data_IF_796057017937
#
_entry.id   IF_796057017937
#
_cell.length_a   1.000
_cell.length_b   1.000
_cell.length_c   1.000
_cell.angle_alpha   90.00
_cell.angle_beta   90.00
_cell.angle_gamma   90.00
#
_symmetry.space_group_name_H-M   'P 1'
#
loop_
_entity.id
_entity.type
_entity.pdbx_description
1 polymer ?
#
# COMPACT_ATOMS: atom_id res chain seq x y z
N UNK A 1 8.45 -27.19 -3.00
CA UNK A 1 7.50 -26.53 -4.30
C UNK A 1 7.43 -25.11 -4.35
N UNK A 2 7.58 -24.76 -5.41
CA UNK A 2 7.23 -23.33 -5.80
C UNK A 2 6.10 -23.03 -4.81
N UNK A 3 6.24 -21.48 -4.35
CA UNK A 3 5.09 -20.39 -4.19
C UNK A 3 3.93 -20.87 -5.41
N UNK A 4 3.10 -20.70 -4.97
CA UNK A 4 1.82 -20.25 -5.78
C UNK A 4 0.66 -19.44 -4.90
N UNK A 5 0.62 -17.94 -5.63
CA UNK A 5 -0.72 -17.18 -5.38
C UNK A 5 -1.84 -18.40 -4.70
N UNK A 6 -2.78 -18.31 -3.60
CA UNK A 6 -4.21 -18.43 -3.92
C UNK A 6 -4.61 -18.34 -4.93
N UNK A 7 -5.99 -19.15 -6.05
CA UNK A 7 -6.72 -19.25 -7.14
C UNK A 7 -7.69 -18.18 -6.14
N UNK A 8 -7.89 -16.96 -6.99
CA UNK A 8 -8.74 -15.88 -7.04
C UNK A 8 -9.79 -15.55 -8.09
N UNK A 9 -10.11 -16.49 -8.75
CA UNK A 9 -11.10 -16.31 -9.92
C UNK A 9 -12.16 -15.89 -8.92
N UNK A 10 -13.23 -15.00 -9.80
CA UNK A 10 -14.21 -14.27 -9.51
C UNK A 10 -14.08 -13.17 -7.88
N UNK A 11 -13.20 -13.50 -7.68
CA UNK A 11 -12.83 -12.57 -6.31
C UNK A 11 -12.30 -11.31 -6.79
N UNK A 12 -12.74 -9.91 -5.81
CA UNK A 12 -12.23 -8.62 -6.08
C UNK A 12 -10.58 -8.75 -4.92
N UNK A 13 -9.78 -8.30 -5.52
CA UNK A 13 -8.50 -8.67 -4.68
C UNK A 13 -7.56 -7.20 -4.75
N UNK A 14 -7.14 -6.58 -3.80
CA UNK A 14 -6.45 -5.67 -3.47
C UNK A 14 -4.73 -6.15 -3.56
N UNK A 15 -3.81 -5.44 -4.20
CA UNK A 15 -2.44 -5.66 -4.10
C UNK A 15 -2.06 -4.47 -3.88
N UNK A 16 -1.48 -4.57 -2.16
CA UNK A 16 -0.54 -2.74 -1.54
C UNK A 16 0.54 -3.16 -1.58
N UNK A 17 1.42 -2.08 -2.07
CA UNK A 17 2.60 -2.22 -1.43
C UNK A 17 3.14 -1.37 0.01
N UNK A 18 3.46 -1.98 0.92
CA UNK A 18 3.05 -1.74 2.36
C UNK A 18 4.18 -0.64 3.06
N UNK A 19 4.95 -0.06 1.58
CA UNK A 19 5.93 1.40 1.97
C UNK A 19 6.29 2.08 0.31
N UNK A 20 7.57 1.78 0.16
CA UNK A 20 8.31 2.70 -0.71
C UNK A 20 8.37 2.74 -2.21
N UNK A 21 9.38 3.44 -3.26
CA UNK A 21 9.17 2.89 -4.62
C UNK A 21 9.12 1.58 -5.04
N UNK A 22 9.35 1.05 -4.41
CA UNK A 22 9.89 -0.53 -4.62
C UNK A 22 8.61 -1.72 -4.37
N UNK A 23 8.13 -1.47 -3.40
CA UNK A 23 6.70 -1.84 -3.08
C UNK A 23 5.42 -1.87 -4.02
N UNK A 24 5.24 -0.51 -4.81
CA UNK A 24 3.97 -0.66 -5.78
C UNK A 24 5.09 -0.93 -7.09
N UNK A 25 6.34 -1.18 -7.30
CA UNK A 25 6.68 -1.73 -8.42
C UNK A 25 6.67 -3.55 -8.06
N UNK A 26 6.41 -4.04 -7.09
CA UNK A 26 6.48 -5.56 -6.29
C UNK A 26 4.44 -5.57 -6.72
N UNK A 27 3.89 -4.91 -6.09
CA UNK A 27 2.54 -4.82 -5.55
C UNK A 27 2.23 -5.04 -6.88
N UNK A 28 2.90 -4.06 -8.03
CA UNK A 28 2.46 -4.50 -9.99
C UNK A 28 2.71 -5.85 -10.36
N UNK A 29 3.70 -6.01 -9.88
CA UNK A 29 4.36 -7.42 -10.18
C UNK A 29 3.31 -8.90 -10.61
N UNK A 30 3.29 -8.70 -8.61
CA UNK A 30 2.43 -9.20 -8.38
C UNK A 30 1.37 -9.59 -8.65
N UNK A 31 0.32 -8.41 -8.82
CA UNK A 31 -1.12 -8.68 -9.63
C UNK A 31 -1.26 -9.00 -10.82
N UNK A 32 -0.43 -8.92 -11.68
CA UNK A 32 -0.04 -10.17 -12.95
C UNK A 32 0.53 -11.18 -12.83
N UNK A 33 0.70 -11.76 -11.35
CA UNK A 33 1.24 -13.36 -11.15
C UNK A 33 -0.31 -13.95 -10.87
N UNK A 34 -1.57 -12.95 -10.16
CA UNK A 34 -2.38 -13.72 -9.99
C UNK A 34 -3.10 -14.16 -11.16
N UNK A 35 -3.46 -15.02 -11.39
CA UNK A 35 -4.02 -15.73 -12.42
C UNK A 35 -5.77 -14.93 -13.25
N UNK A 36 -5.93 -14.78 -14.16
CA UNK A 36 -6.62 -13.74 -15.34
C UNK A 36 -7.92 -14.01 -14.75
N UNK A 37 -8.17 -14.99 -14.29
CA UNK A 37 -9.70 -15.40 -14.48
C UNK A 37 -10.71 -14.09 -14.62
N UNK A 38 -11.81 -14.18 -14.12
CA UNK A 38 -13.15 -13.01 -13.53
C UNK A 38 -12.99 -12.76 -12.22
N UNK A 39 -11.09 -12.40 -11.72
CA UNK A 39 -11.01 -11.60 -10.69
C UNK A 39 -10.37 -10.20 -11.15
N UNK A 40 -11.31 -9.07 -10.75
CA UNK A 40 -10.85 -7.94 -10.46
C UNK A 40 -9.74 -7.65 -9.71
N UNK A 41 -8.49 -7.51 -10.05
CA UNK A 41 -7.50 -6.92 -9.93
C UNK A 41 -7.14 -5.54 -9.46
N UNK A 42 -6.79 -4.71 -8.49
CA UNK A 42 -6.12 -3.71 -7.98
C UNK A 42 -4.61 -3.62 -7.02
N UNK A 43 -4.65 -2.30 -7.95
CA UNK A 43 -2.99 -2.87 -6.75
C UNK A 43 -3.02 -1.14 -7.01
N UNK A 44 -2.20 -1.10 -5.78
CA UNK A 44 -1.34 0.18 -5.08
C UNK A 44 -0.47 0.78 -4.36
N UNK A 45 -0.30 1.44 -3.49
CA UNK A 45 1.14 1.84 -2.75
C UNK A 45 0.34 3.02 -1.78
N UNK A 46 1.40 2.25 -0.76
CA UNK A 46 1.06 3.42 0.99
C UNK A 46 1.99 4.67 0.64
N UNK A 47 1.20 6.01 1.03
CA UNK A 47 2.35 7.00 1.38
C UNK A 47 2.01 7.60 2.94
N UNK A 48 2.69 8.27 3.37
CA UNK A 48 2.53 8.91 4.58
C UNK A 48 1.90 10.35 4.42
N UNK A 49 2.01 11.06 3.12
CA UNK A 49 2.05 12.39 3.08
C UNK A 49 1.07 12.69 1.60
N UNK A 50 1.21 13.85 0.96
CA UNK A 50 0.65 14.50 -0.13
C UNK A 50 1.37 13.39 -0.76
N UNK A 51 0.07 12.51 -2.08
CA UNK A 51 0.32 12.02 -2.85
C UNK A 51 0.28 12.17 -4.21
N UNK A 52 0.61 14.15 -4.55
CA UNK A 52 0.29 15.00 -5.17
C UNK A 52 -0.61 14.72 -6.30
N UNK A 53 -0.86 14.99 -7.36
CA UNK A 53 -2.09 15.05 -8.39
C UNK A 53 -3.00 13.83 -8.35
N UNK A 54 -3.84 13.66 -7.59
CA UNK A 54 -4.38 12.48 -7.10
C UNK A 54 -6.04 12.79 -6.98
N UNK A 55 -6.92 11.93 -7.49
CA UNK A 55 -8.07 11.57 -7.63
C UNK A 55 -9.02 10.79 -6.15
N UNK A 56 -9.41 11.60 -5.51
CA UNK A 56 -9.55 11.22 -4.27
C UNK A 56 -10.77 10.21 -4.20
N UNK A 57 -11.13 8.62 -3.47
CA UNK A 57 -11.76 7.86 -3.51
C UNK A 57 -12.83 8.09 -2.32
N UNK A 58 -11.98 8.44 -0.94
CA UNK A 58 -12.28 8.22 0.22
C UNK A 58 -11.12 9.16 0.85
N UNK A 59 -11.48 9.87 1.95
CA UNK A 59 -10.34 10.51 2.85
C UNK A 59 -8.98 9.85 2.71
N UNK A 60 -8.65 8.53 2.95
CA UNK A 60 -7.78 8.15 3.20
C UNK A 60 -7.32 7.32 1.76
N UNK A 61 -8.23 6.98 0.83
CA UNK A 61 -7.19 6.42 -0.50
C UNK A 61 -7.97 6.87 -1.83
N UNK A 62 -6.56 7.53 -2.19
CA UNK A 62 -7.00 8.01 -3.49
C UNK A 62 -6.64 7.26 -4.77
N UNK A 63 -7.07 7.30 -6.24
CA UNK A 63 -6.17 6.93 -6.90
C UNK A 63 -5.32 8.12 -8.04
N UNK A 64 -4.59 7.53 -8.60
CA UNK A 64 -3.24 8.53 -9.25
C UNK A 64 -3.88 8.60 -10.60
N UNK A 65 -4.54 10.23 -10.93
CA UNK A 65 -4.76 10.88 -11.78
C UNK A 65 -4.70 10.39 -13.50
N UNK A 66 -5.33 10.03 -14.70
CA UNK A 66 -4.82 9.91 -15.48
C UNK A 66 -4.43 11.21 -16.56
N UNK A 67 -3.78 11.00 -17.47
CA UNK A 67 -2.94 9.95 -18.07
C UNK A 67 -2.10 9.20 -17.71
N UNK A 68 -1.61 8.51 -17.98
CA UNK A 68 0.07 7.94 -17.48
C UNK A 68 1.04 8.91 -18.21
N UNK A 69 2.16 9.07 -18.25
CA UNK A 69 3.14 10.18 -18.95
C UNK A 69 3.67 9.29 -20.32
N UNK A 70 3.40 10.26 -21.31
CA UNK A 70 3.93 9.40 -22.47
C UNK A 70 5.67 8.96 -21.84
N UNK A 71 6.04 8.09 -22.55
CA UNK A 71 7.35 7.82 -22.19
C UNK A 71 8.67 9.26 -22.90
N UNK A 72 9.68 9.18 -22.19
CA UNK A 72 10.69 10.34 -22.18
C UNK A 72 9.98 11.22 -21.71
N UNK A 73 8.78 11.98 -20.91
CA UNK A 73 7.86 12.69 -20.25
C UNK A 73 8.57 12.62 -18.78
N UNK A 74 8.97 13.87 -18.30
CA UNK A 74 9.22 13.25 -16.79
C UNK A 74 7.60 13.91 -16.28
N UNK A 75 7.16 12.86 -15.32
CA UNK A 75 6.00 13.78 -14.34
C UNK A 75 6.20 14.35 -13.87
N UNK A 76 5.67 15.70 -13.91
CA UNK A 76 5.53 17.17 -12.98
C UNK A 76 5.41 16.35 -11.45
N UNK A 77 6.28 16.38 -10.62
CA UNK A 77 6.27 15.58 -9.61
C UNK A 77 7.82 15.77 -8.67
N UNK A 78 8.29 16.67 -7.97
CA UNK A 78 8.91 15.90 -7.37
C UNK A 78 9.35 15.23 -6.28
N UNK A 79 9.72 13.85 -5.97
CA UNK A 79 9.61 13.20 -4.79
C UNK A 79 8.96 11.74 -5.11
N UNK A 80 8.90 11.06 -4.09
CA UNK A 80 8.25 10.00 -3.55
C UNK A 80 7.14 9.23 -4.20
N UNK A 81 6.09 9.85 -4.79
CA UNK A 81 4.95 10.35 -5.78
C UNK A 81 5.22 9.80 -6.96
N UNK A 82 6.62 10.33 -7.60
CA UNK A 82 6.87 9.81 -8.91
C UNK A 82 6.66 8.83 -9.42
N UNK A 83 7.09 8.07 -8.92
CA UNK A 83 7.42 6.46 -9.16
C UNK A 83 5.86 5.54 -9.18
N UNK A 84 4.74 6.11 -8.71
CA UNK A 84 3.37 5.63 -8.97
C UNK A 84 3.41 6.57 -10.07
N UNK A 85 3.53 7.29 -10.35
CA UNK A 85 2.76 7.99 -11.84
C UNK A 85 3.86 7.25 -13.08
N UNK A 86 4.63 6.90 -12.66
CA UNK A 86 5.64 5.65 -13.76
C UNK A 86 5.05 4.36 -13.73
N UNK A 87 4.31 3.91 -12.74
CA UNK A 87 3.63 2.36 -13.65
C UNK A 87 2.72 2.35 -14.05
N UNK A 88 2.54 1.65 -14.56
CA UNK A 88 1.34 1.12 -15.51
C UNK A 88 -0.48 1.85 -15.54
N UNK A 89 -1.25 1.73 -15.96
CA UNK A 89 -2.53 1.73 -15.44
C UNK A 89 -3.69 0.53 -16.08
N UNK A 90 -4.36 0.53 -15.12
CA UNK A 90 -5.52 -0.42 -15.45
C UNK A 90 -6.77 -0.03 -15.86
N UNK A 91 -7.64 -0.34 -16.24
CA UNK A 91 -9.40 0.23 -16.66
C UNK A 91 -10.00 0.60 -15.32
N UNK A 92 -9.71 0.70 -14.26
CA UNK A 92 -9.80 0.21 -12.58
C UNK A 92 -9.47 1.98 -11.80
N UNK A 93 -8.14 2.10 -12.54
CA UNK A 93 -7.45 3.76 -12.39
C UNK A 93 -6.34 3.16 -11.20
N UNK A 94 -6.23 1.82 -10.95
CA UNK A 94 -4.34 1.73 -10.69
C UNK A 94 -3.34 2.15 -10.73
N UNK A 95 -2.87 2.66 -10.06
CA UNK A 95 -1.90 2.35 -8.72
C UNK A 95 -3.47 2.97 -7.87
N UNK A 96 -3.84 2.42 -7.15
CA UNK A 96 -4.62 3.63 -5.44
C UNK A 96 -3.40 3.73 -4.69
N UNK A 97 -3.51 4.37 -3.82
CA UNK A 97 -2.51 5.08 -3.28
C UNK A 97 -3.38 5.68 -1.82
N UNK A 98 -3.20 4.20 -0.82
CA UNK A 98 -3.44 4.96 0.66
C UNK A 98 -2.52 5.48 1.01
N UNK A 99 -3.40 6.04 2.39
CA UNK A 99 -2.26 7.53 3.15
C UNK A 99 -2.61 6.90 4.51
N UNK A 100 -1.47 6.53 4.83
CA UNK A 100 -1.17 6.77 6.28
C UNK A 100 -1.35 7.60 7.10
N UNK A 101 -2.01 7.97 7.33
CA UNK A 101 -2.48 9.40 8.29
C UNK A 101 -0.96 9.47 9.72
N UNK A 102 -1.39 10.44 10.87
CA UNK A 102 -0.79 10.09 11.71
C UNK A 102 -1.45 9.00 12.45
N UNK A 103 -0.87 8.58 14.03
CA UNK A 103 -1.27 7.47 14.45
C UNK A 103 -2.75 7.25 15.04
N UNK A 104 -3.40 8.28 15.26
CA UNK A 104 -4.82 8.24 14.89
C UNK A 104 -5.57 7.81 14.37
N UNK A 105 -5.66 7.34 12.82
CA UNK A 105 -5.99 7.41 11.58
C UNK A 105 -6.20 6.06 11.26
N UNK A 106 -5.24 5.25 11.92
CA UNK A 106 -5.44 3.39 11.79
C UNK A 106 -6.91 3.32 11.45
N UNK A 107 -7.69 3.02 12.48
CA UNK A 107 -9.14 2.09 12.41
C UNK A 107 -10.03 3.36 11.46
N UNK A 108 -9.78 4.50 11.36
CA UNK A 108 -10.49 4.46 10.10
C UNK A 108 -10.54 4.46 8.96
N UNK A 109 -8.90 4.61 8.67
CA UNK A 109 -8.52 3.89 7.33
C UNK A 109 -8.59 2.32 6.65
N UNK A 110 -8.66 1.67 8.40
CA UNK A 110 -8.96 0.07 8.00
C UNK A 110 -10.23 -0.05 7.57
N UNK A 111 -11.35 1.03 8.30
CA UNK A 111 -13.08 0.75 8.00
C UNK A 111 -13.31 1.30 6.81
N UNK A 112 -12.08 2.35 6.20
CA UNK A 112 -12.30 2.67 4.40
C UNK A 112 -12.00 1.53 3.98
N UNK A 113 -11.21 0.95 4.35
CA UNK A 113 -10.28 -0.06 3.08
C UNK A 113 -11.13 -1.23 3.11
N UNK A 114 -11.44 -1.55 4.49
CA UNK A 114 -13.00 -2.86 4.49
C UNK A 114 -14.10 -2.21 3.63
N UNK A 115 -14.50 -1.23 3.23
CA UNK A 115 -16.04 -0.89 2.53
C UNK A 115 -15.91 -0.73 1.80
N UNK A 116 -14.59 -1.20 0.88
CA UNK A 116 -14.66 -0.84 -0.64
C UNK A 116 -14.62 -2.11 -0.84
N UNK A 117 -15.35 -2.89 -0.15
CA UNK A 117 -15.55 -4.40 -0.59
C UNK A 117 -14.77 -5.40 -1.34
N UNK A 118 -12.98 -5.60 -1.04
CA UNK A 118 -12.27 -6.74 -1.10
C UNK A 118 -12.71 -8.01 -0.51
N UNK A 119 -12.43 -8.91 -1.38
CA UNK A 119 -12.27 -10.55 -0.38
C UNK A 119 -10.89 -11.05 -0.22
N UNK A 120 -9.95 -10.18 -0.82
CA UNK A 120 -8.42 -10.35 -0.30
C UNK A 120 -7.67 -9.24 -0.46
N UNK A 121 -7.09 -8.87 0.51
CA UNK A 121 -5.63 -7.45 0.64
C UNK A 121 -4.88 -8.82 0.31
N UNK A 122 -3.53 -8.09 -0.28
CA UNK A 122 -1.81 -8.68 -0.37
C UNK A 122 -1.19 -7.94 -0.19
N UNK A 123 -0.84 -7.99 0.84
CA UNK A 123 -0.01 -6.71 1.54
C UNK A 123 1.56 -7.37 1.24
N UNK A 124 2.66 -6.69 -0.11
CA UNK A 124 3.65 -6.71 -0.27
C UNK A 124 4.52 -5.78 0.30
N UNK A 125 5.65 -6.08 0.92
CA UNK A 125 7.13 -5.71 1.36
C UNK A 125 8.09 -6.37 0.53
N UNK A 126 8.67 -5.08 -0.14
CA UNK A 126 10.19 -5.68 -0.90
C UNK A 126 11.23 -4.95 0.43
N UNK A 127 12.11 -6.07 0.19
CA UNK A 127 12.86 -5.22 2.15
C UNK A 127 12.87 -6.26 3.17
N UNK A 128 11.47 -6.32 3.46
CA UNK A 128 11.38 -7.20 4.78
C UNK A 128 11.21 -6.09 6.05
N UNK A 129 10.97 -4.87 5.82
CA UNK A 129 10.84 -3.90 6.65
C UNK A 129 9.54 -4.09 7.51
N UNK A 130 8.34 -4.47 7.13
CA UNK A 130 7.18 -4.75 7.56
C UNK A 130 7.37 -6.42 8.64
N UNK A 131 8.61 -7.10 9.03
CA UNK A 131 8.76 -8.12 9.68
C UNK A 131 9.72 -8.03 10.47
N UNK A 132 10.41 -6.77 10.30
CA UNK A 132 11.60 -5.93 11.23
C UNK A 132 11.57 -5.49 12.06
N UNK A 133 11.97 -5.43 13.76
CA UNK A 133 11.91 -4.49 14.44
C UNK A 133 13.04 -3.61 14.76
N UNK A 134 13.17 -2.79 14.33
CA UNK A 134 14.46 -1.68 14.52
C UNK A 134 14.86 -1.73 16.15
N UNK A 135 16.10 -2.38 16.66
CA UNK A 135 16.41 -2.09 18.03
C UNK A 135 16.39 -0.64 18.27
N UNK A 136 15.92 0.05 19.19
CA UNK A 136 15.85 1.09 19.89
C UNK A 136 15.21 2.27 18.86
N UNK A 137 14.44 1.89 18.31
CA UNK A 137 13.07 2.48 17.60
C UNK A 137 11.57 1.81 18.69
N UNK A 138 11.07 3.72 19.30
CA UNK A 138 9.81 3.45 20.27
C UNK A 138 8.66 3.56 19.22
N UNK A 139 8.37 3.62 17.67
CA UNK A 139 7.73 3.74 17.02
C UNK A 139 7.82 2.71 15.65
N UNK A 140 6.88 1.87 15.52
CA UNK A 140 7.00 0.66 14.38
C UNK A 140 7.15 1.18 12.88
N UNK A 141 7.81 0.87 11.88
CA UNK A 141 7.86 1.30 10.84
C UNK A 141 6.82 1.90 10.23
N UNK A 142 6.70 2.35 9.22
CA UNK A 142 5.78 2.58 8.06
C UNK A 142 5.13 1.67 8.02
N UNK A 143 5.96 0.50 6.94
CA UNK A 143 5.61 -0.79 6.58
C UNK A 143 5.13 -1.61 7.96
N UNK A 144 5.01 -1.62 8.70
CA UNK A 144 4.62 -2.35 10.16
C UNK A 144 3.41 -1.72 10.47
N UNK A 145 3.17 0.00 10.46
CA UNK A 145 1.57 0.20 10.55
C UNK A 145 0.94 -0.13 9.43
N UNK A 146 1.24 0.26 8.27
CA UNK A 146 0.32 -0.49 7.11
C UNK A 146 0.13 -1.91 7.35
N UNK A 147 0.21 -2.45 7.72
CA UNK A 147 0.72 -4.54 8.15
C UNK A 147 -0.23 -4.46 9.11
N UNK A 148 -0.65 -3.64 10.12
CA UNK A 148 -1.49 -3.35 11.28
C UNK A 148 -2.75 -2.82 11.08
N UNK A 149 -2.59 -1.82 9.96
CA UNK A 149 -4.06 -1.51 9.92
C UNK A 149 -4.79 -2.37 8.48
N UNK A 150 -4.41 -3.42 7.60
CA UNK A 150 -4.55 -4.37 6.66
C UNK A 150 -5.30 -5.25 7.86
N UNK A 151 -4.18 -5.75 8.86
CA UNK A 151 -5.29 -6.81 9.86
C UNK A 151 -6.59 -6.35 10.56
N UNK A 152 -6.51 -4.97 11.31
CA UNK A 152 -7.78 -4.69 11.47
C UNK A 152 -8.90 -4.66 10.44
N UNK A 153 -8.94 -4.41 9.19
CA UNK A 153 -9.85 -4.47 8.58
C UNK A 153 -10.41 -5.95 8.59
N UNK A 154 -10.65 -6.57 8.85
CA UNK A 154 -10.91 -8.12 8.99
C UNK A 154 -10.92 -9.28 7.67
N UNK A 155 -10.75 -8.22 6.46
CA UNK A 155 -10.31 -8.75 5.05
C UNK A 155 -9.53 -9.64 5.32
N UNK A 156 -9.47 -11.19 4.73
CA UNK A 156 -8.03 -11.97 4.63
C UNK A 156 -7.13 -11.29 4.20
N UNK A 157 -5.78 -11.00 4.84
CA UNK A 157 -4.51 -10.73 4.56
C UNK A 157 -3.61 -11.85 3.82
N UNK A 158 -2.93 -12.03 2.84
CA UNK A 158 -2.27 -12.52 2.64
C UNK A 158 -0.29 -11.59 2.56
N UNK A 159 0.12 -11.74 3.32
CA UNK A 159 1.16 -11.02 3.33
C UNK A 159 2.84 -11.68 2.68
N UNK A 160 3.14 -10.45 2.09
CA UNK A 160 4.22 -11.29 1.21
C UNK A 160 5.40 -10.20 1.38
N UNK A 161 6.60 -10.81 1.24
CA UNK A 161 7.97 -10.34 1.94
C UNK A 161 8.64 -10.78 0.24
N UNK A 162 9.70 -9.88 -0.45
CA UNK A 162 9.82 -10.33 -1.24
C UNK A 162 11.37 -9.73 -1.06
N UNK A 163 12.43 -10.76 -1.69
CA UNK A 163 13.89 -10.31 -1.44
C UNK A 163 14.39 -9.80 -0.01
N UNK A 164 14.33 -10.00 0.74
CA UNK A 164 14.36 -9.29 2.14
C UNK A 164 15.67 -8.72 2.42
N UNK A 165 16.25 -7.52 3.04
CA UNK A 165 17.48 -6.98 3.34
C UNK A 165 17.84 -6.16 1.51
N UNK A 166 17.38 -6.18 0.33
CA UNK A 166 17.82 -5.67 -0.98
C UNK A 166 17.59 -4.30 -1.00
N UNK A 167 16.81 -3.53 0.32
CA UNK A 167 17.38 -2.39 -0.05
C UNK A 167 17.49 -1.74 1.29
N UNK A 168 18.48 -2.46 1.89
CA UNK A 168 19.58 -2.10 2.70
C UNK A 168 18.99 -1.08 4.14
N UNK A 169 17.65 -1.56 4.08
CA UNK A 169 16.78 -0.57 5.03
C UNK A 169 17.26 -1.17 6.85
N UNK A 170 17.43 -3.09 6.72
CA UNK A 170 17.63 -3.12 7.46
C UNK A 170 18.78 -4.46 7.58
N UNK A 171 19.52 -4.70 9.14
CA UNK A 171 20.33 -5.44 9.20
C UNK A 171 19.99 -7.00 8.97
N UNK A 172 21.26 -7.42 8.63
CA UNK A 172 20.71 -9.14 7.86
C UNK A 172 20.49 -9.77 9.29
N UNK A 173 20.87 -9.48 10.17
CA UNK A 173 21.17 -10.47 11.66
C UNK A 173 19.50 -10.33 12.25
N UNK A 174 18.92 -8.95 11.81
CA UNK A 174 17.55 -8.57 12.46
C UNK A 174 16.67 -8.88 11.13
N UNK A 175 16.81 -9.07 9.89
CA UNK A 175 16.00 -10.08 9.30
C UNK A 175 16.06 -11.52 9.49
N UNK A 176 16.95 -12.19 9.71
CA UNK A 176 17.14 -13.38 10.02
C UNK A 176 16.85 -14.04 11.12
N UNK A 177 16.35 -13.01 12.60
CA UNK A 177 15.95 -13.12 13.58
C UNK A 177 14.60 -13.46 13.00
N UNK A 178 14.00 -12.24 12.67
CA UNK A 178 12.40 -11.77 12.60
C UNK A 178 11.61 -12.69 11.82
N UNK A 179 12.48 -13.75 10.63
CA UNK A 179 12.16 -14.24 9.49
C UNK A 179 12.44 -15.86 10.18
N UNK A 180 13.04 -16.06 11.47
CA UNK A 180 13.08 -17.65 11.79
C UNK A 180 12.59 -17.60 12.87
N UNK A 181 11.74 -16.10 13.37
CA UNK A 181 10.76 -16.29 14.47
C UNK A 181 9.43 -16.89 14.18
N UNK A 182 9.07 -15.74 12.81
CA UNK A 182 8.11 -16.53 11.91
C UNK A 182 7.69 -17.59 11.28
N UNK A 183 8.84 -18.06 10.55
CA UNK A 183 8.67 -19.61 10.38
C UNK A 183 8.71 -21.00 11.56
N UNK A 184 9.58 -20.51 12.54
CA UNK A 184 9.21 -20.91 13.84
C UNK A 184 7.73 -21.40 14.15
N UNK A 185 6.94 -20.22 14.18
CA UNK A 185 5.90 -19.79 14.58
C UNK A 185 4.48 -20.59 13.66
N UNK A 186 4.91 -20.91 12.73
CA UNK A 186 4.50 -21.47 11.59
C UNK A 186 3.51 -20.47 10.50
N UNK A 187 3.48 -18.75 11.10
CA UNK A 187 2.79 -18.24 10.32
C UNK A 187 3.58 -17.23 9.35
N UNK A 188 4.83 -17.92 8.56
CA UNK A 188 5.33 -17.83 7.27
C UNK A 188 5.59 -19.28 6.55
N UNK A 189 5.47 -18.92 5.26
CA UNK A 189 5.65 -20.49 3.93
C UNK A 189 7.04 -19.62 3.53
N UNK A 190 7.88 -20.14 3.30
CA UNK A 190 9.17 -19.67 1.83
C UNK A 190 9.02 -20.41 0.54
N UNK A 191 8.90 -19.30 -0.16
CA UNK A 191 8.52 -19.64 -1.47
C UNK A 191 9.70 -20.35 -2.02
N UNK A 192 11.25 -20.15 -2.28
CA UNK A 192 12.32 -19.85 -2.60
C UNK A 192 13.31 -20.39 -1.55
N UNK A 193 14.58 -20.60 -2.06
CA UNK A 193 15.46 -20.95 -1.24
C UNK A 193 16.25 -19.31 -0.67
N UNK A 194 16.03 -19.59 0.40
CA UNK A 194 17.01 -18.55 1.44
C UNK A 194 18.76 -18.25 0.43
N UNK A 195 19.38 -17.35 0.55
CA UNK A 195 20.70 -17.50 -0.20
C UNK A 195 21.46 -17.76 1.40
N UNK A 196 21.75 -19.41 0.63
CA UNK A 196 22.90 -19.79 1.94
C UNK A 196 24.42 -19.49 2.33
N UNK A 197 24.95 -17.57 1.47
CA UNK A 197 25.62 -17.45 1.79
C UNK A 197 26.02 -16.27 3.17
N UNK A 198 24.95 -16.10 3.84
CA UNK A 198 25.16 -16.18 5.61
C UNK A 198 24.63 -17.51 6.22
N UNK A 199 26.05 -18.05 6.36
CA UNK A 199 26.29 -19.21 7.28
C UNK A 199 25.19 -18.95 8.88
N UNK A 200 25.39 -17.43 9.29
CA UNK A 200 24.23 -17.57 10.88
C UNK A 200 22.94 -17.23 10.32
N UNK A 201 22.26 -17.39 9.18
CA UNK A 201 20.89 -17.24 8.81
C UNK A 201 20.47 -18.76 8.72
N UNK A 202 21.17 -19.26 8.26
CA UNK A 202 21.18 -20.76 7.78
C UNK A 202 21.04 -21.61 8.87
N UNK A 203 22.14 -21.59 9.65
CA UNK A 203 22.20 -22.67 10.33
C UNK A 203 20.78 -22.06 11.59
N UNK A 204 20.41 -21.19 11.84
CA UNK A 204 18.82 -20.29 12.75
C UNK A 204 17.30 -20.96 11.62
N UNK A 205 17.49 -21.09 10.32
CA UNK A 205 16.54 -21.76 9.60
C UNK A 205 16.50 -23.07 9.28
N UNK A 206 17.56 -24.33 9.38
CA UNK A 206 17.58 -25.21 9.17
C UNK A 206 17.07 -26.34 9.57
N UNK A 207 15.83 -25.91 11.07
CA UNK A 207 14.69 -26.84 11.29
C UNK A 207 13.73 -27.21 10.33
N UNK A 208 13.64 -26.10 9.54
CA UNK A 208 11.79 -25.48 9.42
C UNK A 208 11.54 -26.43 7.86
N UNK A 209 12.10 -26.81 7.42
CA UNK A 209 11.31 -26.77 5.93
C UNK A 209 11.09 -28.93 6.26
N UNK A 210 10.48 -29.10 7.42
CA UNK A 210 9.61 -30.32 7.29
C UNK A 210 8.13 -29.50 7.07
N UNK A 211 7.52 -30.14 6.02
CA UNK A 211 5.82 -30.13 5.79
C UNK A 211 5.19 -29.90 6.95
N UNK A 212 4.56 -28.69 7.42
CA UNK A 212 3.52 -28.77 8.48
C UNK A 212 2.63 -29.87 7.86
N UNK A 213 2.19 -31.36 8.70
CA UNK A 213 1.27 -32.37 8.55
C UNK A 213 0.24 -31.19 7.65
N UNK A 214 -0.39 -32.01 6.96
CA UNK A 214 -1.15 -31.52 5.84
C UNK A 214 -2.51 -31.54 7.48
N UNK A 215 -3.09 -29.98 7.70
CA UNK A 215 -4.44 -30.25 8.02
C UNK A 215 -5.54 -30.40 7.01
N UNK A 216 -6.10 -31.84 7.34
CA UNK A 216 -6.82 -32.36 6.66
C UNK A 216 -8.13 -31.14 6.29
N UNK A 217 -8.48 -31.63 4.98
CA UNK A 217 -9.00 -29.68 4.17
C UNK A 217 -10.32 -29.99 5.29
N UNK A 218 -10.62 -28.93 5.59
CA UNK A 218 -12.19 -29.08 6.29
C UNK A 218 -12.91 -28.44 4.84
N UNK A 219 -13.47 -28.47 4.28
CA UNK A 219 -14.46 -27.91 3.40
C UNK A 219 -14.86 -26.85 4.24
N UNK A 220 -14.57 -25.96 3.64
CA UNK A 220 -15.41 -24.65 3.97
C UNK A 220 -16.86 -24.90 3.74
N UNK A 221 -17.46 -24.41 4.82
CA UNK A 221 -19.32 -24.81 4.53
C UNK A 221 -19.62 -23.77 3.54
N UNK A 222 -20.01 -24.25 2.11
CA UNK A 222 -20.71 -23.69 1.36
C UNK A 222 -22.69 -23.53 1.77
N UNK A 223 -22.90 -22.05 2.62
CA UNK A 223 -23.65 -21.46 2.85
C UNK A 223 -24.22 -21.27 2.34
N UNK A 224 -25.18 -21.63 1.43
CA UNK A 224 -26.66 -21.43 0.50
C UNK A 224 -27.16 -20.09 1.00
N UNK A 225 -26.85 -18.76 0.98
CA UNK A 225 -27.45 -17.35 0.87
C UNK A 225 -28.85 -17.27 0.53
N UNK A 226 -30.00 -17.68 0.60
CA UNK A 226 -31.10 -17.39 0.43
C UNK A 226 -31.47 -15.69 0.84
N UNK A 227 -31.11 -14.81 -0.13
CA UNK A 227 -31.05 -13.25 0.12
C UNK A 227 -32.76 -13.24 0.44
N UNK A 228 -33.67 -12.00 1.07
CA UNK A 228 -34.60 -11.70 1.10
C UNK A 228 -35.12 -10.81 0.20
N UNK A 229 -36.31 -10.86 -0.29
CA UNK A 229 -36.17 -9.29 -1.15
C UNK A 229 -35.99 -7.80 -0.74
N UNK A 230 -35.74 -6.95 -1.17
CA UNK A 230 -35.71 -5.51 -0.54
C UNK A 230 -36.57 -5.02 0.36
N UNK A 231 -36.55 -4.41 1.11
CA UNK A 231 -37.75 -3.56 1.62
C UNK A 231 -37.84 -2.09 0.83
N UNK A 232 -38.94 -1.98 0.52
CA UNK A 232 -39.12 -0.93 -0.07
C UNK A 232 -39.41 0.69 1.09
N UNK A 233 -38.30 1.34 0.95
CA UNK A 233 -38.11 2.46 1.99
C UNK A 233 -39.04 3.34 1.08
N UNK A 234 -40.19 3.78 1.57
CA UNK A 234 -40.92 5.56 1.15
C UNK A 234 -40.54 6.50 2.06
N UNK A 235 -39.79 7.30 1.10
CA UNK A 235 -39.51 8.39 1.88
C UNK A 235 -40.80 9.82 1.42
N UNK A 236 -41.82 9.69 2.54
CA UNK A 236 -42.79 10.80 2.49
C UNK A 236 -42.19 12.31 2.71
N UNK A 237 -42.30 13.19 1.70
CA UNK A 237 -42.20 14.54 1.47
C UNK A 237 -42.55 15.03 2.84
N UNK A 238 -41.93 15.90 3.44
CA UNK A 238 -42.30 16.74 4.89
C UNK A 238 -41.69 18.18 4.54
N UNK A 239 -42.92 18.88 4.04
CA UNK A 239 -42.83 20.28 4.22
C UNK A 239 -42.58 20.73 5.52
N UNK A 240 -41.57 21.77 5.46
CA UNK A 240 -41.75 22.88 6.68
C UNK A 240 -40.93 24.46 6.47
N UNK A 241 -41.63 25.30 6.21
CA UNK A 241 -41.31 26.68 6.72
C UNK A 241 -39.92 27.19 7.08
N UNK A 242 -40.00 28.31 5.89
CA UNK A 242 -39.19 29.25 6.01
C UNK A 242 -39.13 30.15 7.55
N UNK A 243 -38.14 30.89 7.45
CA UNK A 243 -37.61 31.83 7.83
C UNK A 243 -36.15 32.06 8.79
N UNK A 244 -36.00 33.85 8.44
CA UNK A 244 -35.28 34.20 7.91
C UNK A 244 -33.34 35.05 7.84
N UNK A 245 -32.90 35.36 6.79
CA UNK A 245 -31.48 35.60 6.09
C UNK A 245 -31.13 36.44 7.62
N UNK A 246 -30.09 36.11 7.85
CA UNK A 246 -29.06 37.26 9.32
C UNK A 246 -27.52 37.12 8.22
N UNK A 247 -27.52 38.46 7.42
CA UNK A 247 -26.20 38.05 6.45
C UNK A 247 -25.07 38.35 7.62
N UNK A 248 -24.19 37.13 6.78
CA UNK A 248 -22.66 37.40 7.38
C UNK A 248 -21.66 37.88 6.48
N UNK A 249 -20.85 38.78 6.77
CA UNK A 249 -19.85 39.54 5.52
C UNK A 249 -18.95 38.19 5.41
N UNK A 250 -18.80 38.61 3.79
CA UNK A 250 -17.70 37.77 3.21
C UNK A 250 -15.96 38.33 3.62
N UNK A 251 -14.88 37.88 4.09
CA UNK A 251 -13.89 38.39 4.14
C UNK A 251 -13.43 38.50 2.78
N UNK A 252 -12.73 39.50 2.53
CA UNK A 252 -12.28 39.46 0.98
C UNK A 252 -10.86 39.47 1.29
N UNK A 253 -10.26 38.77 0.32
CA UNK A 253 -8.85 37.98 0.21
C UNK A 253 -8.43 39.34 -0.26
N UNK A 254 -7.45 40.05 0.30
CA UNK A 254 -6.31 41.08 0.14
C UNK A 254 -5.44 40.25 -1.13
N UNK A 255 -4.72 40.50 -2.01
CA UNK A 255 -3.48 39.88 -2.62
C UNK A 255 -2.42 40.64 -2.17
N UNK A 256 -1.34 40.12 -1.51
CA UNK A 256 -0.35 41.11 -1.47
C UNK A 256 0.78 40.72 -2.64
N UNK A 257 1.04 41.63 -3.57
CA UNK A 257 2.28 41.18 -4.61
C UNK A 257 3.36 40.48 -3.38
N UNK A 258 4.10 39.87 -3.83
CA UNK A 258 5.24 39.16 -3.69
C UNK A 258 6.72 40.21 -4.08
N UNK A 259 7.54 39.74 -2.96
CA UNK A 259 9.17 40.80 -3.33
C UNK A 259 10.09 40.44 -4.65
N UNK A 260 10.28 41.39 -5.36
CA UNK A 260 10.87 40.93 -6.71
C UNK A 260 12.23 40.13 -5.93
N UNK A 261 12.86 39.04 -6.81
CA UNK A 261 13.76 38.18 -6.16
C UNK A 261 14.72 39.46 -7.53
N UNK A 262 16.33 39.88 -6.83
CA UNK A 262 16.99 40.07 -7.45
C UNK A 262 17.76 39.21 -8.20
N UNK A 263 18.24 38.80 -9.42
CA UNK A 263 19.69 38.03 -9.81
C UNK A 263 20.45 37.74 -9.52
N UNK A 264 21.26 37.27 -8.93
CA UNK A 264 22.42 37.20 -8.77
C UNK A 264 23.37 37.10 -10.15
N UNK A 265 24.53 38.44 -10.46
CA UNK A 265 25.48 38.38 -11.25
C UNK A 265 26.14 36.93 -11.68
N UNK A 266 26.61 37.36 -12.98
CA UNK A 266 27.00 35.72 -13.72
C UNK A 266 29.11 35.86 -13.09
N UNK A 267 29.63 35.38 -12.84
CA UNK A 267 31.01 34.89 -12.62
C UNK A 267 31.40 35.05 -13.74
N UNK A 268 32.77 35.81 -14.07
CA UNK A 268 32.90 36.07 -15.44
C UNK A 268 34.53 35.16 -15.11
N UNK A 269 35.26 34.15 -16.08
CA UNK A 269 36.60 33.71 -15.75
C UNK A 269 37.54 34.75 -15.46
N UNK A 270 38.79 34.51 -14.63
CA UNK A 270 40.31 34.38 -15.27
C UNK A 270 41.10 33.95 -16.19
N UNK A 271 41.61 34.90 -16.38
CA UNK A 271 42.46 34.88 -17.44
C UNK A 271 43.89 34.61 -16.90
N UNK A 272 44.84 33.50 -17.20
CA UNK A 272 45.64 32.77 -16.64
C UNK A 272 46.87 33.64 -16.55
N UNK A 273 48.32 32.78 -15.96
CA UNK A 273 49.35 33.00 -15.47
C UNK A 273 50.18 32.24 -15.98
N UNK A 274 51.44 32.17 -17.13
CA UNK A 274 52.65 31.70 -17.19
C UNK A 274 53.40 32.01 -16.29
#
# INVERSE_FOLDING_TARGET
MPFTFPDVAGRHVFVLGLGGGCDVITAYAASRLLSPGAARVMYGNTKTDSAGPVERLTPHVARVASPVPEPGHKPNGCGSAAIDHGVPRDAHGSPWIVLLGRDHDADALATEIASLGFDLIIGVDAGGDSIVTKRGRTRPGRDQRVLAVLFRTRVPVLHVVVAPGCDGESRTEDLCDALAARLNAGAYRVASRWPRSSPSCASRAVGLARPAPRASSSRLPTGGSTAPPPARLSCRAGVARRSPRRGLRTPSCSSRPLPSVRSHEALSPHPGTR
#
